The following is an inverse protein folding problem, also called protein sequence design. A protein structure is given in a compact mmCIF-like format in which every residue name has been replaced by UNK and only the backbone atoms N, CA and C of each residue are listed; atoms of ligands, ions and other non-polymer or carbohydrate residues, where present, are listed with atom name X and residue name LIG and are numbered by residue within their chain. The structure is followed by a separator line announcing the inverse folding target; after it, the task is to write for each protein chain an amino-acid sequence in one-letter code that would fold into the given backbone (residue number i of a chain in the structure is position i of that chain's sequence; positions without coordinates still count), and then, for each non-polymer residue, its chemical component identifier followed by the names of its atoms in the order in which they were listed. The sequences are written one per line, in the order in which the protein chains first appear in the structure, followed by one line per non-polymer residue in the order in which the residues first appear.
data_IF_878378875415
#
_entry.id   IF_878378875415
#
_cell.length_a   1.000
_cell.length_b   1.000
_cell.length_c   1.000
_cell.angle_alpha   90.00
_cell.angle_beta   90.00
_cell.angle_gamma   90.00
#
_symmetry.space_group_name_H-M   'P 1'
#
loop_
_entity.id
_entity.type
_entity.pdbx_description
1 polymer ?
#
# COMPACT_ATOMS: atom_id res chain seq x y z
N UNK A 1 -22.08 17.38 -15.25
CA UNK A 1 -22.09 16.19 -14.91
C UNK A 1 -21.58 14.62 -15.61
N UNK A 2 -22.54 14.07 -16.61
CA UNK A 2 -22.46 13.06 -17.23
C UNK A 2 -21.30 12.97 -17.57
N UNK A 3 -20.81 14.41 -18.39
CA UNK A 3 -19.41 14.48 -19.46
C UNK A 3 -18.16 14.14 -18.36
N UNK A 4 -18.39 14.44 -17.08
CA UNK A 4 -17.05 14.50 -16.10
C UNK A 4 -17.37 12.83 -15.32
N UNK A 5 -18.19 12.31 -15.52
CA UNK A 5 -17.80 10.73 -15.23
C UNK A 5 -17.50 9.44 -15.94
N UNK A 6 -16.55 8.91 -15.62
CA UNK A 6 -15.73 7.86 -16.24
C UNK A 6 -15.81 6.49 -15.27
N UNK A 7 -15.29 5.64 -16.21
CA UNK A 7 -15.37 4.25 -15.67
C UNK A 7 -13.89 3.70 -16.30
N UNK A 8 -13.13 3.41 -14.95
CA UNK A 8 -11.88 2.54 -15.06
C UNK A 8 -12.18 1.03 -16.04
N UNK A 9 -11.01 0.89 -16.79
CA UNK A 9 -10.73 -0.11 -17.03
C UNK A 9 -9.44 -0.39 -17.78
N UNK A 10 -9.18 -1.75 -16.59
CA UNK A 10 -7.99 -2.34 -16.89
C UNK A 10 -7.95 -3.52 -17.96
N UNK A 11 -7.51 -2.63 -19.07
CA UNK A 11 -7.18 -3.42 -20.19
C UNK A 11 -5.84 -4.01 -20.25
N UNK A 12 -5.30 -4.27 -19.62
CA UNK A 12 -3.59 -5.08 -19.25
C UNK A 12 -4.36 -6.68 -18.62
N UNK A 13 -5.67 -6.45 -17.74
CA UNK A 13 -5.73 -7.58 -16.63
C UNK A 13 -4.48 -7.61 -15.45
N UNK A 14 -3.17 -6.61 -15.28
CA UNK A 14 -2.23 -6.29 -15.14
C UNK A 14 -2.22 -5.69 -13.38
N UNK A 15 -3.27 -4.91 -13.53
CA UNK A 15 -3.38 -3.40 -12.40
C UNK A 15 -2.30 -2.69 -13.04
N UNK A 16 -1.62 -2.77 -14.01
CA UNK A 16 -0.71 -1.69 -14.78
C UNK A 16 -1.08 -0.84 -15.80
N UNK A 17 -0.54 0.16 -15.56
CA UNK A 17 -1.38 0.98 -16.83
C UNK A 17 -1.35 0.82 -17.91
N UNK A 18 -2.00 1.42 -19.99
CA UNK A 18 -1.48 1.16 -20.49
C UNK A 18 0.03 1.53 -20.87
N UNK A 19 0.25 2.42 -20.16
CA UNK A 19 1.78 2.98 -20.57
C UNK A 19 2.62 2.38 -19.75
N UNK A 20 2.55 0.95 -19.37
CA UNK A 20 4.01 0.25 -18.93
C UNK A 20 4.56 0.68 -17.56
N UNK A 21 3.64 1.56 -16.91
CA UNK A 21 3.67 2.00 -15.64
C UNK A 21 2.74 1.46 -14.61
N UNK A 22 3.89 0.32 -13.57
CA UNK A 22 2.82 0.06 -12.27
C UNK A 22 2.55 1.14 -11.82
N UNK A 23 0.85 1.49 -12.05
CA UNK A 23 0.34 2.68 -11.92
C UNK A 23 -0.53 1.84 -10.10
N UNK A 24 -0.07 2.36 -9.17
CA UNK A 24 -0.64 2.68 -8.00
C UNK A 24 -1.50 4.02 -7.74
N UNK A 25 -1.24 4.32 -9.43
CA UNK A 25 -2.14 5.55 -9.34
C UNK A 25 -2.88 4.87 -10.98
N UNK A 26 -4.36 4.85 -10.79
CA UNK A 26 -4.64 4.49 -12.28
C UNK A 26 -4.58 5.66 -12.95
N UNK A 27 -4.07 4.81 -14.34
CA UNK A 27 -3.91 5.84 -15.14
C UNK A 27 -4.74 6.17 -15.87
N UNK A 28 -4.79 7.50 -15.84
CA UNK A 28 -5.78 8.46 -16.94
C UNK A 28 -5.95 8.29 -17.94
N UNK A 29 -5.02 7.52 -18.80
CA UNK A 29 -4.93 6.90 -20.02
C UNK A 29 -6.47 5.25 -20.04
N UNK A 30 -6.73 4.98 -18.76
CA UNK A 30 -7.59 3.54 -18.77
C UNK A 30 -8.83 3.92 -17.70
N UNK A 31 -8.92 5.24 -17.68
CA UNK A 31 -10.28 6.11 -17.71
C UNK A 31 -10.84 6.97 -18.71
N UNK A 32 -11.96 5.73 -19.08
CA UNK A 32 -12.86 6.21 -20.21
C UNK A 32 -13.79 6.78 -19.98
N UNK A 33 -14.62 7.79 -20.67
CA UNK A 33 -15.79 8.39 -20.51
C UNK A 33 -17.20 7.51 -20.89
N UNK A 34 -18.16 7.63 -20.24
CA UNK A 34 -19.04 6.60 -20.37
C UNK A 34 -20.02 6.66 -22.14
N UNK A 35 -19.82 7.95 -22.43
CA UNK A 35 -19.19 8.02 -24.33
C UNK A 35 -18.97 7.26 -25.06
N UNK A 36 -17.38 6.96 -24.89
CA UNK A 36 -16.01 6.29 -25.21
C UNK A 36 -16.67 4.91 -24.90
N UNK A 37 -17.03 4.18 -24.08
CA UNK A 37 -17.40 3.00 -23.91
C UNK A 37 -19.24 2.63 -24.12
N UNK A 38 -19.37 3.75 -24.93
CA UNK A 38 -21.00 3.16 -25.63
C UNK A 38 -22.38 3.37 -24.66
N UNK A 39 -22.16 4.39 -23.44
CA UNK A 39 -23.03 3.20 -22.42
C UNK A 39 -24.00 4.85 -22.78
N UNK A 40 -25.12 5.42 -22.88
CA UNK A 40 -26.07 6.02 -23.18
C UNK A 40 -26.81 6.70 -21.78
N UNK A 41 -27.31 5.74 -21.06
CA UNK A 41 -27.81 6.05 -20.05
C UNK A 41 -27.19 5.39 -18.16
N UNK A 42 -27.86 5.27 -17.67
CA UNK A 42 -27.47 5.10 -16.30
C UNK A 42 -29.02 4.65 -15.29
N UNK A 43 -29.62 3.73 -15.16
CA UNK A 43 -30.47 3.70 -14.41
C UNK A 43 -30.48 4.15 -12.55
N UNK A 44 -30.89 4.80 -12.25
CA UNK A 44 -30.81 5.00 -10.92
C UNK A 44 -31.85 4.12 -9.66
N UNK A 45 -32.63 3.75 -10.23
CA UNK A 45 -33.61 2.33 -9.80
C UNK A 45 -32.02 1.07 -9.49
N UNK A 46 -32.32 0.40 -7.94
CA UNK A 46 -31.47 -0.35 -7.74
C UNK A 46 -31.90 -1.53 -6.77
N UNK A 47 -32.07 -2.77 -7.05
CA UNK A 47 -32.19 -4.05 -6.08
C UNK A 47 -31.48 -4.24 -5.33
N UNK A 48 -31.80 -4.06 -3.30
CA UNK A 48 -30.60 -4.67 -2.58
C UNK A 48 -30.59 -6.67 -2.93
N UNK A 49 -29.54 -7.18 -3.32
CA UNK A 49 -28.95 -8.21 -3.10
C UNK A 49 -28.18 -8.92 -1.97
N UNK A 50 -27.84 -10.21 -2.29
CA UNK A 50 -26.88 -10.84 -1.33
C UNK A 50 -26.43 -12.17 -2.17
N UNK A 51 -25.53 -11.83 -3.16
CA UNK A 51 -25.02 -12.91 -4.34
C UNK A 51 -23.76 -12.98 -4.22
N UNK A 52 -23.51 -14.07 -3.41
CA UNK A 52 -21.79 -14.42 -3.15
C UNK A 52 -21.50 -14.90 -4.86
N UNK A 53 -20.24 -14.40 -5.15
CA UNK A 53 -19.43 -14.89 -6.13
C UNK A 53 -18.99 -16.28 -6.09
N UNK A 54 -18.41 -16.94 -4.64
CA UNK A 54 -17.68 -17.86 -5.08
C UNK A 54 -16.47 -17.70 -4.48
N UNK A 55 -15.87 -16.64 -4.72
CA UNK A 55 -14.34 -16.19 -3.95
C UNK A 55 -14.30 -15.29 -3.09
N UNK A 56 -15.49 -15.17 -1.98
CA UNK A 56 -15.93 -14.29 -0.64
C UNK A 56 -16.22 -13.11 -0.94
N UNK A 57 -16.42 -12.37 -2.13
CA UNK A 57 -16.99 -11.50 -2.10
C UNK A 57 -18.52 -11.44 -2.53
N UNK A 58 -19.64 -10.43 -2.68
CA UNK A 58 -20.79 -10.48 -2.36
C UNK A 58 -21.32 -9.68 -3.44
N UNK A 59 -22.11 -9.58 -4.37
CA UNK A 59 -23.16 -8.20 -5.08
C UNK A 59 -23.83 -8.05 -3.94
N UNK A 60 -23.96 -6.92 -3.47
CA UNK A 60 -25.11 -6.11 -2.38
C UNK A 60 -26.28 -5.08 -2.91
N UNK A 61 -26.08 -4.94 -4.35
CA UNK A 61 -26.97 -4.07 -4.78
C UNK A 61 -26.93 -4.73 -6.46
N UNK A 62 -28.23 -4.51 -7.33
CA UNK A 62 -27.72 -4.33 -8.85
C UNK A 62 -28.66 -3.70 -9.50
N UNK A 63 -28.29 -2.67 -10.15
CA UNK A 63 -29.23 -1.79 -10.76
C UNK A 63 -28.64 -2.01 -12.69
N UNK A 64 -29.37 -1.57 -13.87
CA UNK A 64 -28.68 -1.52 -14.83
C UNK A 64 -28.48 0.08 -15.19
N UNK A 65 -27.90 0.13 -16.78
CA UNK A 65 -27.35 0.82 -17.81
C UNK A 65 -28.24 0.64 -19.03
N UNK A 66 -27.68 1.41 -20.05
CA UNK A 66 -28.33 1.28 -21.30
C UNK A 66 -27.39 1.72 -22.26
N UNK A 67 -26.68 0.92 -23.23
CA UNK A 67 -25.96 0.74 -24.21
C UNK A 67 -26.22 1.91 -25.41
N UNK A 68 -25.53 2.34 -26.30
CA UNK A 68 -26.21 3.60 -27.26
C UNK A 68 -26.73 2.78 -28.14
N UNK A 69 -26.88 1.26 -28.32
CA UNK A 69 -27.86 0.24 -29.35
C UNK A 69 -29.13 0.54 -29.20
N UNK A 70 -29.59 0.38 -27.40
CA UNK A 70 -30.84 0.54 -26.79
C UNK A 70 -31.06 -1.00 -25.70
N UNK A 71 -29.52 -1.96 -26.03
CA UNK A 71 -29.60 -3.06 -24.94
C UNK A 71 -29.28 -2.12 -23.70
N UNK A 72 -29.58 -3.17 -22.48
CA UNK A 72 -29.26 -2.75 -21.12
C UNK A 72 -28.04 -4.15 -20.71
N UNK A 73 -26.93 -3.40 -19.70
CA UNK A 73 -25.65 -3.94 -19.16
C UNK A 73 -26.43 -3.77 -17.30
N UNK A 74 -25.80 -5.07 -16.96
CA UNK A 74 -25.78 -5.01 -15.11
C UNK A 74 -25.13 -3.52 -14.63
N UNK A 75 -25.07 -3.36 -13.71
CA UNK A 75 -24.46 -2.11 -13.44
C UNK A 75 -24.57 -2.97 -11.59
N UNK A 76 -23.41 -3.32 -10.86
CA UNK A 76 -23.70 -3.59 -9.20
C UNK A 76 -22.67 -3.13 -8.27
N UNK A 77 -23.36 -2.90 -6.87
CA UNK A 77 -22.25 -2.76 -6.14
C UNK A 77 -21.65 -4.16 -5.76
N UNK A 78 -20.48 -3.98 -5.36
CA UNK A 78 -19.81 -5.43 -4.61
C UNK A 78 -18.93 -5.29 -3.17
N UNK A 79 -19.12 -5.93 -1.95
CA UNK A 79 -18.82 -6.03 -0.90
C UNK A 79 -17.24 -7.21 -1.35
N UNK A 80 -16.29 -6.45 -1.62
CA UNK A 80 -15.08 -7.20 -1.50
C UNK A 80 -14.52 -7.77 -0.32
N UNK A 81 -14.19 -9.53 -0.21
CA UNK A 81 -14.14 -9.29 0.60
C UNK A 81 -12.20 -9.07 0.88
N UNK A 82 -11.73 -9.03 2.28
CA UNK A 82 -10.53 -8.51 2.49
C UNK A 82 -9.91 -9.51 3.00
N UNK A 83 -8.90 -10.14 2.73
CA UNK A 83 -7.59 -10.61 4.06
C UNK A 83 -6.99 -9.79 4.02
N UNK A 84 -6.72 -9.50 5.37
CA UNK A 84 -5.66 -8.92 5.86
C UNK A 84 -4.26 -9.41 6.99
N UNK A 85 -4.86 -10.53 6.96
CA UNK A 85 -3.61 -11.53 7.14
C UNK A 85 -2.80 -12.21 6.61
N UNK A 86 -3.02 -12.11 4.97
CA UNK A 86 -1.81 -12.83 4.23
C UNK A 86 -2.28 -11.72 2.88
N UNK A 87 -0.88 -11.53 2.57
CA UNK A 87 -0.43 -10.96 1.75
C UNK A 87 -0.40 -11.58 0.04
N UNK A 88 -0.98 -11.51 -1.26
CA UNK A 88 -0.71 -11.91 -2.16
C UNK A 88 0.20 -11.74 -2.76
N UNK A 89 1.54 -12.15 -4.01
CA UNK A 89 1.99 -11.24 -4.56
C UNK A 89 1.97 -11.84 -5.72
N UNK A 90 0.65 -10.46 -6.57
CA UNK A 90 0.20 -10.98 -7.91
C UNK A 90 1.78 -10.87 -8.82
N UNK A 91 1.87 -11.66 -9.84
CA UNK A 91 3.00 -11.33 -11.03
C UNK A 91 4.37 -11.44 -10.43
N UNK A 92 4.82 -11.83 -8.87
CA UNK A 92 6.33 -11.01 -8.57
C UNK A 92 6.57 -13.02 -7.81
N UNK A 93 7.98 -13.06 -8.23
CA UNK A 93 8.55 -14.46 -7.45
C UNK A 93 9.29 -13.50 -6.41
N UNK A 94 9.16 -14.16 -5.27
CA UNK A 94 9.41 -13.71 -3.87
C UNK A 94 11.05 -15.12 -3.84
N UNK A 95 12.27 -14.34 -4.38
CA UNK A 95 13.16 -15.31 -3.80
C UNK A 95 13.72 -15.70 -2.04
N UNK A 96 13.89 -17.12 -1.99
CA UNK A 96 14.67 -17.14 -0.17
C UNK A 96 14.86 -16.32 0.41
N UNK A 97 16.09 -15.52 -0.38
CA UNK A 97 16.82 -14.20 0.07
C UNK A 97 15.96 -12.97 0.51
N UNK A 98 15.30 -12.62 -0.21
CA UNK A 98 14.02 -11.95 0.34
C UNK A 98 13.28 -12.03 1.44
N UNK A 99 12.86 -13.79 1.13
CA UNK A 99 11.64 -14.10 2.12
C UNK A 99 12.67 -13.97 3.89
N UNK A 100 13.74 -14.44 3.88
CA UNK A 100 14.26 -14.42 4.95
C UNK A 100 14.92 -13.21 5.31
N UNK A 101 14.39 -12.02 4.79
CA UNK A 101 14.73 -10.52 5.35
C UNK A 101 13.14 -10.25 6.11
N UNK A 102 13.43 -9.38 6.83
CA UNK A 102 11.71 -8.59 7.66
C UNK A 102 11.07 -8.14 6.37
N UNK A 103 9.75 -8.57 6.76
CA UNK A 103 8.50 -7.87 5.93
C UNK A 103 7.88 -7.05 6.88
N UNK A 104 7.28 -6.15 6.23
CA UNK A 104 6.20 -4.96 6.32
C UNK A 104 5.02 -4.93 5.55
N UNK A 105 4.18 -4.55 5.86
CA UNK A 105 2.53 -4.72 5.16
C UNK A 105 2.44 -3.06 4.71
N UNK A 106 2.43 -3.17 3.28
CA UNK A 106 2.23 -1.73 2.75
C UNK A 106 0.76 -1.17 3.20
N UNK A 107 0.58 0.22 2.57
CA UNK A 107 -0.73 0.70 2.67
C UNK A 107 -0.64 2.08 1.58
N UNK A 108 -2.37 2.31 1.39
CA UNK A 108 -2.28 3.16 0.32
C UNK A 108 -2.09 2.89 -1.06
N UNK A 109 -0.71 3.29 -1.23
CA UNK A 109 -0.05 2.57 -2.63
C UNK A 109 0.97 2.06 -3.02
N UNK A 110 1.31 1.32 -1.46
CA UNK A 110 2.68 0.81 -1.52
C UNK A 110 2.13 -0.28 -1.50
N UNK A 111 3.52 -1.49 -1.91
CA UNK A 111 3.18 -2.62 -1.74
C UNK A 111 4.00 -3.09 -0.67
N UNK A 112 4.02 -4.44 -0.05
CA UNK A 112 4.10 -4.96 1.03
C UNK A 112 6.12 -4.52 0.59
N UNK A 113 6.71 -4.83 1.66
CA UNK A 113 8.49 -4.41 2.12
C UNK A 113 9.02 -5.37 1.25
N UNK A 114 9.16 -7.17 1.35
CA UNK A 114 9.53 -7.83 0.35
C UNK A 114 8.92 -8.08 -1.35
N UNK A 115 7.77 -7.55 -1.57
CA UNK A 115 7.19 -7.25 -2.89
C UNK A 115 7.96 -6.20 -3.27
N UNK A 116 7.69 -5.14 -2.76
CA UNK A 116 8.90 -3.92 -3.33
C UNK A 116 10.05 -4.27 -3.66
N UNK A 117 11.11 -5.09 -2.78
CA UNK A 117 12.56 -5.50 -2.74
C UNK A 117 12.39 -6.63 -4.20
N UNK A 118 11.69 -7.25 -4.58
CA UNK A 118 11.27 -8.04 -5.36
C UNK A 118 10.92 -7.17 -6.81
N UNK A 119 10.55 -6.26 -6.80
CA UNK A 119 10.15 -5.49 -7.56
C UNK A 119 11.63 -3.86 -8.10
N UNK A 120 12.14 -4.22 -6.93
CA UNK A 120 13.31 -3.56 -7.35
C UNK A 120 14.63 -3.62 -8.20
N UNK A 121 14.69 -4.25 -9.23
CA UNK A 121 15.81 -3.70 -10.15
C UNK A 121 16.99 -3.71 -9.97
N UNK A 122 17.09 -2.77 -9.22
CA UNK A 122 18.23 -1.72 -8.37
C UNK A 122 18.89 -2.80 -7.67
N UNK A 123 18.13 -3.46 -6.58
CA UNK A 123 18.60 -4.59 -5.55
C UNK A 123 19.15 -3.34 -4.30
N UNK A 124 18.71 -2.04 -4.54
CA UNK A 124 19.12 -1.11 -3.36
C UNK A 124 18.28 -1.24 -2.31
N UNK A 125 17.00 -1.38 -2.34
CA UNK A 125 16.38 -1.70 -1.28
C UNK A 125 16.45 -3.05 -0.62
N UNK A 126 16.49 -3.79 -1.26
CA UNK A 126 16.90 -5.30 -0.27
C UNK A 126 18.37 -5.02 0.15
N UNK A 127 19.62 -4.21 -0.51
CA UNK A 127 20.58 -3.83 0.49
C UNK A 127 20.46 -2.97 1.27
N UNK A 128 19.78 -2.10 1.15
CA UNK A 128 19.40 -1.29 2.81
C UNK A 128 18.76 -1.97 3.98
N UNK A 129 17.77 -2.70 3.61
CA UNK A 129 17.19 -4.06 4.46
C UNK A 129 18.11 -4.74 4.73
N UNK A 130 18.70 -5.47 4.23
CA UNK A 130 20.08 -6.48 4.86
C UNK A 130 21.10 -5.34 5.56
N UNK A 131 21.47 -4.62 5.36
CA UNK A 131 22.15 -3.51 5.91
C UNK A 131 21.81 -2.95 7.57
N UNK A 132 20.45 -2.53 7.52
CA UNK A 132 19.22 -2.75 9.01
C UNK A 132 19.72 -3.92 9.82
N UNK A 133 19.34 -4.63 8.71
CA UNK A 133 19.48 -6.46 10.27
C UNK A 133 20.85 -6.42 10.34
N UNK A 134 22.02 -6.01 10.02
CA UNK A 134 23.19 -6.25 10.55
C UNK A 134 23.93 -5.05 11.40
N UNK A 135 22.91 -3.44 11.03
CA UNK A 135 23.54 -2.67 12.18
C UNK A 135 23.64 -2.90 13.25
N UNK A 136 24.80 -2.04 14.22
CA UNK A 136 24.34 -2.47 15.38
C UNK A 136 24.50 -1.40 16.49
N UNK A 137 24.71 -0.15 15.78
CA UNK A 137 24.44 1.29 16.20
C UNK A 137 22.85 1.63 15.91
N UNK A 138 22.47 2.29 16.85
CA UNK A 138 20.84 2.69 17.20
C UNK A 138 20.47 3.72 16.60
N UNK A 139 22.16 4.99 15.94
CA UNK A 139 21.57 5.65 15.33
C UNK A 139 22.12 5.73 13.55
N UNK A 140 22.58 4.67 13.36
CA UNK A 140 22.59 4.33 11.91
C UNK A 140 21.49 3.76 11.39
N UNK A 141 21.20 3.11 12.44
CA UNK A 141 19.71 1.77 12.01
C UNK A 141 18.40 3.06 11.89
N UNK A 142 18.29 4.46 12.62
CA UNK A 142 17.41 5.51 12.50
C UNK A 142 17.65 5.89 11.07
N UNK A 143 18.98 6.38 10.76
CA UNK A 143 19.53 6.97 9.47
C UNK A 143 18.68 5.65 8.07
N UNK A 144 19.12 4.56 8.22
CA UNK A 144 18.76 3.38 7.36
C UNK A 144 17.09 3.32 7.13
N UNK A 145 16.50 3.88 8.21
CA UNK A 145 15.61 3.48 8.02
C UNK A 145 14.25 4.45 7.30
N UNK A 146 15.02 5.55 7.67
CA UNK A 146 15.06 6.93 6.48
C UNK A 146 15.04 6.46 4.88
N UNK A 147 15.99 6.11 4.79
CA UNK A 147 16.34 5.72 3.63
C UNK A 147 15.33 4.56 2.83
N UNK A 148 15.25 3.71 3.72
CA UNK A 148 14.42 2.27 3.64
C UNK A 148 12.62 3.12 2.72
N UNK A 149 12.59 3.72 4.18
CA UNK A 149 10.91 4.56 3.35
C UNK A 149 11.10 5.09 2.02
N UNK A 150 12.18 5.88 1.85
CA UNK A 150 12.49 7.05 0.68
C UNK A 150 12.54 5.95 -0.56
N UNK A 151 13.59 4.94 -0.44
CA UNK A 151 13.62 3.90 -1.23
C UNK A 151 12.15 3.18 -1.73
N UNK A 152 11.48 2.49 -0.63
CA UNK A 152 10.17 1.72 -0.74
C UNK A 152 9.32 2.34 -1.61
N UNK A 153 9.03 3.60 -1.66
CA UNK A 153 8.19 3.89 -2.82
C UNK A 153 8.85 4.92 -3.81
N UNK A 154 10.06 5.26 -4.14
CA UNK A 154 10.54 5.46 -5.40
C UNK A 154 10.89 6.91 -4.95
N UNK A 155 11.02 7.83 -3.78
CA UNK A 155 11.35 9.29 -3.15
C UNK A 155 12.48 9.50 -3.26
N UNK A 156 13.63 8.67 -3.36
CA UNK A 156 14.69 8.73 -3.03
C UNK A 156 15.51 9.88 -4.04
N UNK A 157 14.77 9.67 -4.88
CA UNK A 157 15.80 10.46 -6.06
C UNK A 157 14.56 11.91 -6.14
N UNK A 158 14.05 12.04 -5.44
CA UNK A 158 12.97 13.46 -5.42
C UNK A 158 13.49 14.68 -4.55
N UNK A 159 13.91 15.45 -5.00
CA UNK A 159 14.30 16.61 -4.34
C UNK A 159 13.37 17.04 -3.07
N UNK A 160 14.06 17.38 -2.19
CA UNK A 160 13.79 18.02 -0.82
C UNK A 160 12.89 19.12 -1.49
N UNK A 161 13.29 20.14 -1.64
CA UNK A 161 12.50 21.04 -2.22
C UNK A 161 11.40 21.06 -2.85
N UNK A 162 11.11 19.83 -4.06
CA UNK A 162 10.16 19.79 -4.88
C UNK A 162 8.36 19.83 -4.22
N UNK A 163 8.03 20.25 -2.82
CA UNK A 163 6.86 20.69 -2.37
C UNK A 163 6.87 22.06 -1.88
N UNK A 164 7.88 22.60 -1.96
CA UNK A 164 8.11 23.90 -2.10
C UNK A 164 9.19 23.93 -0.28
N UNK A 165 9.35 25.15 0.36
CA UNK A 165 10.22 25.45 1.59
C UNK A 165 9.93 24.94 2.91
N UNK A 166 8.64 24.45 3.30
CA UNK A 166 8.28 24.37 4.43
C UNK A 166 8.27 22.77 4.96
N UNK A 167 8.16 21.38 3.93
CA UNK A 167 8.56 20.40 4.21
C UNK A 167 9.51 19.92 3.46
N UNK A 168 10.45 18.84 3.57
CA UNK A 168 11.05 17.80 2.61
C UNK A 168 10.14 17.20 1.63
N UNK A 169 10.19 17.61 0.53
CA UNK A 169 9.10 16.62 -0.55
C UNK A 169 9.07 15.00 -0.88
N UNK A 170 10.21 14.81 -0.12
CA UNK A 170 10.19 13.62 -0.37
C UNK A 170 9.64 12.70 0.94
N UNK A 171 9.60 13.20 2.15
CA UNK A 171 8.48 13.24 2.94
C UNK A 171 6.78 13.29 2.99
N UNK A 172 6.57 14.38 1.95
CA UNK A 172 5.37 14.51 1.03
C UNK A 172 5.08 13.30 0.70
N UNK A 173 5.85 13.04 -0.43
CA UNK A 173 5.80 11.52 -1.21
C UNK A 173 5.57 10.62 -0.15
N UNK A 174 6.03 10.32 0.28
CA UNK A 174 5.98 9.28 1.66
C UNK A 174 4.23 9.29 2.17
N UNK A 175 4.06 10.40 2.43
CA UNK A 175 2.31 10.34 2.92
C UNK A 175 1.31 10.24 1.73
N UNK A 176 1.61 10.82 1.09
CA UNK A 176 0.82 10.28 -0.41
C UNK A 176 0.92 9.12 -1.08
N UNK A 177 2.21 8.09 -0.81
CA UNK A 177 2.05 7.46 -0.99
C UNK A 177 1.36 6.38 -0.09
N UNK A 178 1.33 6.28 1.43
CA UNK A 178 1.01 5.53 2.46
C UNK A 178 -0.70 5.86 2.73
N UNK A 179 -0.95 7.01 2.31
CA UNK A 179 -2.14 7.36 2.50
C UNK A 179 -3.28 7.07 0.94
N UNK A 180 -2.43 6.91 -0.14
CA UNK A 180 -3.06 6.44 -1.17
C UNK A 180 -3.73 7.74 -1.79
N UNK A 181 -3.39 8.84 -1.83
CA UNK A 181 -3.65 9.74 -2.54
C UNK A 181 -2.89 11.46 -2.38
N UNK A 182 -3.00 12.37 -3.37
CA UNK A 182 -1.70 13.37 -3.61
C UNK A 182 -2.51 14.30 -2.09
N UNK A 183 -1.51 15.30 -1.95
CA UNK A 183 -1.52 15.85 -0.91
C UNK A 183 -1.27 17.35 -1.66
N UNK A 184 -1.56 18.63 -1.34
CA UNK A 184 -0.83 19.66 -1.77
C UNK A 184 0.08 20.16 -1.14
N UNK A 185 0.85 21.17 -1.60
CA UNK A 185 2.16 21.69 -1.24
C UNK A 185 1.73 22.07 0.47
N UNK A 186 2.24 21.77 1.39
CA UNK A 186 2.34 22.05 3.13
C UNK A 186 2.43 24.32 3.20
N UNK A 187 1.07 24.35 4.06
CA UNK A 187 2.00 25.52 4.37
C UNK A 187 2.65 25.27 5.64
N UNK A 188 3.19 26.32 6.23
CA UNK A 188 3.77 26.40 7.14
C UNK A 188 3.64 25.60 8.92
N UNK A 189 2.05 25.97 9.14
CA UNK A 189 0.91 25.35 10.13
C UNK A 189 1.04 23.71 9.77
N UNK A 190 0.37 23.45 8.46
CA UNK A 190 0.05 21.73 8.06
C UNK A 190 1.52 21.29 7.91
N UNK A 191 2.97 21.60 7.45
CA UNK A 191 4.08 20.83 7.53
C UNK A 191 4.75 20.67 8.92
N UNK A 192 3.98 21.33 10.10
CA UNK A 192 4.46 21.28 11.53
C UNK A 192 3.89 19.77 11.34
N UNK A 193 2.69 19.58 11.27
CA UNK A 193 1.39 18.37 11.56
C UNK A 193 1.93 17.25 10.88
N UNK A 194 2.39 17.33 9.82
CA UNK A 194 2.59 16.03 8.23
C UNK A 194 3.92 15.59 8.94
N UNK A 195 4.90 16.61 9.43
CA UNK A 195 6.15 16.55 10.04
C UNK A 195 6.22 15.05 11.03
N UNK A 196 5.34 15.05 11.74
CA UNK A 196 4.63 14.46 13.08
C UNK A 196 4.24 13.13 12.83
N UNK A 197 3.55 12.90 11.76
CA UNK A 197 2.64 11.69 10.76
C UNK A 197 3.78 11.88 10.48
N UNK A 198 4.23 11.43 9.34
CA UNK A 198 5.80 11.36 8.79
C UNK A 198 6.90 10.53 9.57
N UNK A 199 6.63 11.14 10.87
CA UNK A 199 7.83 10.50 11.67
C UNK A 199 7.09 9.48 12.46
N UNK A 200 6.08 9.54 13.14
CA UNK A 200 5.18 8.10 13.12
C UNK A 200 5.12 7.06 12.41
N UNK A 201 4.65 7.23 11.17
CA UNK A 201 4.75 6.07 10.22
C UNK A 201 6.27 5.65 10.03
N UNK A 202 7.67 6.47 10.02
CA UNK A 202 8.56 5.62 10.01
C UNK A 202 8.97 4.94 11.42
N UNK A 203 8.40 5.80 12.70
CA UNK A 203 9.14 5.11 13.85
C UNK A 203 8.02 3.68 14.27
N UNK A 204 6.53 3.83 13.18
CA UNK A 204 6.15 2.43 13.39
C UNK A 204 6.80 0.87 12.09
N UNK A 205 7.69 2.07 11.49
CA UNK A 205 8.00 0.60 10.32
C UNK A 205 9.50 0.12 11.21
N UNK A 206 10.02 1.14 11.47
CA UNK A 206 11.36 0.56 12.27
C UNK A 206 11.17 0.01 13.38
N UNK A 207 9.99 -0.22 14.48
CA UNK A 207 9.31 -1.15 15.03
C UNK A 207 9.44 -2.68 14.47
N UNK A 208 8.09 -2.60 13.63
CA UNK A 208 8.31 -3.54 12.67
C UNK A 208 9.80 -4.31 12.51
N UNK A 209 10.26 -3.55 11.68
CA UNK A 209 12.00 -4.18 11.24
C UNK A 209 12.73 -4.72 12.84
N UNK A 210 12.55 -4.33 13.43
CA UNK A 210 13.54 -4.28 14.53
C UNK A 210 12.33 -5.78 15.45
N UNK A 211 11.51 -5.66 15.63
CA UNK A 211 10.91 -7.14 15.71
C UNK A 211 10.98 -8.28 14.92
N UNK A 212 11.79 -8.08 13.64
CA UNK A 212 11.71 -9.43 13.02
C UNK A 212 12.74 -9.44 12.83
N UNK A 213 14.18 -8.51 13.33
CA UNK A 213 15.37 -9.04 13.29
C UNK A 213 16.19 -8.65 14.54
N UNK A 214 16.50 -7.41 15.06
CA UNK A 214 17.22 -7.32 16.18
C UNK A 214 15.84 -8.02 17.54
N UNK A 215 15.50 -7.79 17.79
CA UNK A 215 14.46 -8.06 19.10
C UNK A 215 13.98 -9.20 18.88
N UNK A 216 13.75 -10.22 17.24
CA UNK A 216 13.52 -11.35 17.05
C UNK A 216 13.07 -12.46 18.17
N UNK A 217 14.56 -12.60 18.76
CA UNK A 217 14.90 -13.65 19.57
C UNK A 217 13.89 -13.36 21.02
N UNK A 218 13.93 -11.99 21.36
CA UNK A 218 12.78 -11.54 22.77
C UNK A 218 10.87 -11.91 22.03
N UNK A 219 10.94 -11.67 20.93
CA UNK A 219 9.25 -11.89 20.32
C UNK A 219 9.17 -13.29 20.15
N UNK A 220 10.34 -14.15 19.46
CA UNK A 220 9.85 -15.72 19.31
C UNK A 220 9.99 -16.56 20.22
N UNK A 221 10.19 -15.78 21.87
CA UNK A 221 10.26 -16.50 23.76
C UNK A 221 9.38 -16.18 24.20
N UNK A 222 7.97 -15.18 23.34
CA UNK A 222 6.88 -14.52 24.33
C UNK A 222 5.41 -15.28 23.44
N UNK A 223 4.86 -15.91 24.04
CA UNK A 223 3.80 -16.18 24.25
C UNK A 223 2.54 -15.41 24.70
N UNK A 224 1.50 -15.52 24.07
CA UNK A 224 0.05 -15.25 24.21
C UNK A 224 -1.03 -16.46 25.04
N UNK A 225 -0.65 -16.20 26.01
CA UNK A 225 -1.68 -17.39 26.58
C UNK A 225 -3.05 -16.84 26.72
N UNK A 226 -4.15 -16.96 25.61
CA UNK A 226 -5.47 -16.95 25.93
C UNK A 226 -6.90 -17.29 27.24
N UNK A 227 -5.92 -17.94 27.67
CA UNK A 227 -6.42 -18.44 29.16
C UNK A 227 -5.68 -18.93 30.53
N UNK A 228 -5.25 -17.51 30.91
CA UNK A 228 -6.19 -16.00 31.33
C UNK A 228 -5.73 -15.01 31.07
N UNK A 229 -5.38 -14.90 29.29
CA UNK A 229 -5.20 -14.03 28.89
C UNK A 229 -4.24 -13.02 29.14
N UNK A 230 -2.98 -13.42 29.10
CA UNK A 230 -1.54 -13.02 29.43
C UNK A 230 -0.67 -13.03 28.85
N UNK A 231 -0.07 -12.17 28.44
CA UNK A 231 1.45 -12.54 27.93
C UNK A 231 2.47 -13.02 28.72
N UNK A 232 2.76 -13.95 28.45
CA UNK A 232 4.12 -15.22 28.86
C UNK A 232 5.68 -14.95 28.40
N UNK A 233 6.49 -15.00 28.89
CA UNK A 233 7.86 -14.95 28.43
C UNK A 233 8.33 -15.87 29.24
N UNK A 234 10.15 -16.94 29.03
CA UNK A 234 10.58 -17.08 29.97
C UNK A 234 11.65 -16.36 30.06
N UNK A 235 11.45 -16.36 31.31
CA UNK A 235 12.67 -15.11 32.36
C UNK A 235 14.15 -15.56 31.61
N UNK A 236 14.23 -16.39 31.49
CA UNK A 236 16.00 -16.75 31.25
C UNK A 236 16.51 -16.21 29.78
N UNK A 237 15.43 -15.79 28.95
CA UNK A 237 15.77 -14.97 27.73
C UNK A 237 15.71 -13.45 27.44
N UNK A 238 15.61 -13.04 28.96
CA UNK A 238 15.25 -11.76 28.69
C UNK A 238 16.57 -10.87 29.42
N UNK A 239 17.99 -11.89 30.17
CA UNK A 239 18.98 -11.13 30.84
C UNK A 239 19.95 -11.23 29.49
N UNK A 240 20.56 -10.22 29.50
CA UNK A 240 21.58 -9.49 28.96
C UNK A 240 22.93 -10.52 29.00
#
# INVERSE_FOLDING_TARGET
IWSQLGVWVDTGFDGIGADGISDSFVGLSEVQSLGQLGISAINLASSSVNVPDGLGNSKTQIGSFVWADGTTGEIANYALQRDTANTTYDGVVIDAVIDALPDAEGSGNVYGLREAMARDTSGQLKALVESFVTETSASNRNALIEQIMLKWIGADMLSATSRGPNMDGRHVAVLEAFYGRPFNNPDAAQAVQWQVIYRDIVEGYYAVLMSQSHLKSLYDNTDFDLDPNTLQSTVEDLTP
#
